data_IF_718914768435
#
_entry.id   IF_718914768435
#
_cell.length_a   1.000
_cell.length_b   1.000
_cell.length_c   1.000
_cell.angle_alpha   90.00
_cell.angle_beta   90.00
_cell.angle_gamma   90.00
#
_symmetry.space_group_name_H-M   'P 1'
#
loop_
_entity.id
_entity.type
_entity.pdbx_description
1 polymer ?
#
# COMPACT_ATOMS: atom_id res chain seq x y z
N UNK A 1 2.96 7.30 24.72
CA UNK A 1 3.70 7.68 23.14
C UNK A 1 2.92 7.26 21.83
N UNK A 2 2.49 8.48 21.35
CA UNK A 2 1.96 8.36 19.99
C UNK A 2 2.26 7.76 18.89
N UNK A 3 1.76 6.50 18.59
CA UNK A 3 2.39 5.59 17.29
C UNK A 3 1.68 6.20 15.65
N UNK A 4 2.96 5.96 14.95
CA UNK A 4 2.08 6.23 13.63
C UNK A 4 2.57 5.01 13.11
N UNK A 5 1.41 4.84 12.23
CA UNK A 5 1.51 3.63 11.43
C UNK A 5 1.78 3.56 10.05
N UNK A 6 2.64 3.00 10.01
CA UNK A 6 3.21 3.08 8.45
C UNK A 6 3.38 1.80 7.38
N UNK A 7 1.88 1.69 6.22
CA UNK A 7 1.98 0.63 5.07
C UNK A 7 2.76 1.05 4.19
N UNK A 8 3.66 0.46 4.38
CA UNK A 8 4.63 0.55 3.36
C UNK A 8 4.74 -0.75 2.26
N UNK A 9 4.74 -0.49 1.04
CA UNK A 9 5.17 -1.91 -0.15
C UNK A 9 6.60 -1.45 -0.98
N UNK A 10 7.21 -0.55 0.00
CA UNK A 10 7.84 -0.40 -1.48
C UNK A 10 9.52 -0.24 -0.64
N UNK A 11 10.88 -0.48 -1.11
CA UNK A 11 11.73 -0.65 -1.21
C UNK A 11 13.14 0.67 -0.51
N UNK A 12 12.83 1.51 -0.54
CA UNK A 12 13.50 2.65 -0.10
C UNK A 12 12.75 3.81 1.30
N UNK A 13 12.02 3.69 2.07
CA UNK A 13 11.88 4.25 2.60
C UNK A 13 12.30 4.92 4.01
N UNK A 14 12.53 5.98 4.02
CA UNK A 14 13.79 6.98 4.85
C UNK A 14 13.26 7.00 6.42
N UNK A 15 11.63 6.50 6.58
CA UNK A 15 11.05 6.46 7.52
C UNK A 15 11.21 5.48 8.34
N UNK A 16 12.00 4.30 8.12
CA UNK A 16 12.41 3.45 8.29
C UNK A 16 13.69 3.41 9.81
N UNK A 17 14.53 4.62 9.58
CA UNK A 17 15.75 5.06 10.43
C UNK A 17 14.93 6.01 11.65
N UNK A 18 13.78 5.76 11.58
CA UNK A 18 12.78 6.44 12.47
C UNK A 18 12.11 5.33 13.49
N UNK A 19 12.43 4.18 13.48
CA UNK A 19 11.56 2.71 14.32
C UNK A 19 10.91 3.30 15.28
N UNK A 20 11.62 3.87 16.18
CA UNK A 20 10.67 4.36 17.51
C UNK A 20 9.81 5.10 17.47
N UNK A 21 9.28 5.78 16.14
CA UNK A 21 8.21 6.77 15.92
C UNK A 21 7.04 5.82 15.39
N UNK A 22 7.48 4.56 14.65
CA UNK A 22 6.55 3.60 13.43
C UNK A 22 6.35 2.60 13.79
N UNK A 23 5.14 1.98 14.33
CA UNK A 23 4.52 0.61 13.98
C UNK A 23 4.57 0.46 12.36
N UNK A 24 5.54 -0.32 11.77
CA UNK A 24 5.54 -0.96 10.05
C UNK A 24 4.86 -2.06 9.91
N UNK A 25 4.09 -2.13 9.04
CA UNK A 25 3.06 -3.09 7.89
C UNK A 25 3.65 -2.87 7.16
N UNK A 26 4.72 -3.86 6.41
CA UNK A 26 5.26 -4.01 5.33
C UNK A 26 4.60 -5.43 4.92
N UNK A 27 3.63 -4.64 3.44
CA UNK A 27 2.79 -5.77 2.55
C UNK A 27 3.67 -5.85 0.90
N UNK A 28 3.68 -7.14 0.48
CA UNK A 28 4.27 -7.13 -0.78
C UNK A 28 4.00 -8.74 -1.63
N UNK A 29 3.03 -8.85 -2.59
CA UNK A 29 2.80 -9.89 -3.24
C UNK A 29 3.86 -10.98 -3.57
N UNK A 30 5.08 -10.03 -4.25
CA UNK A 30 6.34 -10.08 -5.05
C UNK A 30 7.65 -11.47 -3.99
N UNK A 31 7.51 -12.04 -3.81
CA UNK A 31 8.53 -12.98 -3.10
C UNK A 31 10.13 -12.50 -3.55
N UNK A 32 10.31 -12.34 -4.24
CA UNK A 32 12.06 -11.63 -5.08
C UNK A 32 11.88 -10.40 -4.37
N UNK A 33 10.97 -9.58 -4.31
CA UNK A 33 10.72 -8.63 -3.57
C UNK A 33 11.02 -8.60 -1.56
N UNK A 34 9.75 -9.36 -1.68
CA UNK A 34 9.26 -9.48 -0.10
C UNK A 34 11.07 -10.21 0.54
N UNK A 35 10.82 -11.13 0.44
CA UNK A 35 12.47 -11.27 1.37
C UNK A 35 13.60 -11.55 1.37
N UNK A 36 13.94 -10.29 0.61
CA UNK A 36 14.86 -8.72 0.59
C UNK A 36 14.92 -8.48 2.24
N UNK A 37 16.45 -8.79 2.66
CA UNK A 37 16.62 -8.49 3.96
C UNK A 37 16.57 -7.45 4.02
N UNK A 38 16.83 -6.26 3.79
CA UNK A 38 16.54 -5.14 3.70
C UNK A 38 15.07 -4.28 3.88
N UNK A 39 13.83 -5.43 3.24
CA UNK A 39 12.58 -4.88 3.19
C UNK A 39 11.37 -5.19 4.20
N UNK A 40 12.05 -6.75 5.05
CA UNK A 40 11.19 -7.25 6.11
C UNK A 40 11.98 -6.72 7.77
N UNK A 41 13.04 -6.63 7.59
CA UNK A 41 14.03 -6.63 9.00
C UNK A 41 13.23 -5.41 9.65
N UNK A 42 12.85 -4.74 8.81
CA UNK A 42 12.77 -3.33 10.03
C UNK A 42 10.88 -3.04 9.98
N UNK A 43 10.28 -3.95 9.58
CA UNK A 43 8.90 -4.44 9.44
C UNK A 43 8.76 -4.61 10.98
N UNK A 44 7.49 -4.22 11.52
CA UNK A 44 6.86 -4.39 13.10
C UNK A 44 5.87 -5.98 12.63
N UNK A 45 5.41 -5.41 11.35
CA UNK A 45 4.14 -7.04 11.00
C UNK A 45 4.84 -7.23 9.51
N UNK A 46 4.79 -8.04 9.05
CA UNK A 46 5.28 -8.49 7.44
C UNK A 46 4.55 -9.75 6.82
N UNK A 47 3.75 -9.62 5.33
CA UNK A 47 3.07 -10.38 5.02
C UNK A 47 3.75 -10.27 3.54
N UNK A 48 3.74 -11.58 3.32
CA UNK A 48 4.13 -12.08 1.73
C UNK A 48 2.45 -12.40 0.80
N UNK A 49 1.68 -11.42 0.26
CA UNK A 49 0.34 -11.76 -0.11
C UNK A 49 0.19 -10.18 -1.18
N UNK A 50 -0.69 -10.91 -2.27
CA UNK A 50 -1.17 -9.59 -2.68
C UNK A 50 -3.16 -9.50 -1.99
N UNK A 51 -2.97 -8.09 -2.11
CA UNK A 51 -4.20 -7.61 -1.62
C UNK A 51 -5.08 -7.60 -3.13
N UNK A 52 -6.41 -7.80 -2.47
CA UNK A 52 -7.31 -8.04 -3.65
C UNK A 52 -8.40 -7.14 -3.57
N UNK A 53 -9.38 -6.49 -4.75
CA UNK A 53 -10.45 -6.09 -4.42
C UNK A 53 -11.58 -7.13 -3.52
N UNK A 54 -12.81 -6.38 -2.64
CA UNK A 54 -13.54 -7.17 -2.19
C UNK A 54 -14.70 -7.60 -2.62
N UNK A 55 -14.83 -7.96 -4.01
CA UNK A 55 -15.70 -8.67 -4.91
C UNK A 55 -15.91 -10.17 -5.10
N UNK A 56 -15.05 -10.83 -4.52
CA UNK A 56 -14.52 -11.77 -4.66
C UNK A 56 -14.65 -12.87 -3.45
N UNK A 57 -13.66 -13.84 -3.20
CA UNK A 57 -13.37 -14.43 -2.09
C UNK A 57 -12.72 -13.89 -1.20
N UNK A 58 -12.98 -13.66 0.27
CA UNK A 58 -12.13 -13.07 1.18
C UNK A 58 -10.64 -13.34 0.88
N UNK A 59 -10.57 -14.88 0.84
CA UNK A 59 -8.74 -15.78 0.25
C UNK A 59 -8.93 -16.77 -0.59
N UNK A 60 -8.06 -16.26 -1.43
CA UNK A 60 -7.74 -17.61 -2.85
C UNK A 60 -6.75 -17.11 -3.20
N UNK A 61 -6.29 -17.90 -3.80
CA UNK A 61 -4.53 -17.89 -4.60
C UNK A 61 -4.95 -17.55 -5.76
N UNK A 62 -3.69 -16.38 -6.27
CA UNK A 62 -3.84 -15.91 -7.72
C UNK A 62 -2.70 -16.55 -8.06
N UNK A 63 -2.75 -15.43 -9.65
CA UNK A 63 -1.46 -15.43 -10.22
C UNK A 63 -0.66 -14.08 -9.78
N UNK A 64 0.61 -13.71 -9.66
CA UNK A 64 0.98 -13.09 -9.74
C UNK A 64 2.22 -12.71 -11.14
N UNK A 65 1.68 -12.45 -11.86
CA UNK A 65 2.40 -12.12 -13.32
C UNK A 65 3.46 -11.02 -12.93
N UNK A 66 4.53 -11.69 -13.77
CA UNK A 66 6.05 -11.21 -13.58
C UNK A 66 6.11 -9.89 -14.28
N UNK A 67 6.59 -8.85 -13.80
CA UNK A 67 7.15 -7.49 -14.76
C UNK A 67 8.35 -7.91 -15.28
N UNK A 68 8.46 -7.27 -16.77
CA UNK A 68 10.23 -7.54 -17.80
C UNK A 68 11.08 -6.90 -16.87
N UNK A 69 11.14 -5.88 -15.76
CA UNK A 69 11.93 -4.92 -15.35
C UNK A 69 12.37 -5.34 -14.11
N UNK A 70 14.20 -6.11 -14.42
CA UNK A 70 15.38 -6.24 -13.68
C UNK A 70 14.92 -7.61 -13.18
N UNK A 71 16.43 -8.00 -12.38
CA UNK A 71 16.37 -8.88 -11.75
C UNK A 71 15.35 -9.46 -10.46
N UNK A 72 14.10 -8.19 -9.68
CA UNK A 72 13.57 -8.56 -8.73
C UNK A 72 12.20 -8.34 -9.08
N UNK A 73 11.73 -8.31 -10.40
CA UNK A 73 10.42 -7.90 -11.39
C UNK A 73 9.56 -7.01 -10.79
N UNK A 74 10.23 -5.71 -10.58
CA UNK A 74 9.46 -4.50 -10.55
C UNK A 74 8.18 -4.78 -11.15
N UNK A 75 7.09 -4.18 -10.91
CA UNK A 75 5.64 -3.55 -11.05
C UNK A 75 5.50 -5.31 -11.94
N UNK A 76 5.15 -6.03 -10.77
CA UNK A 76 4.74 -7.31 -10.70
C UNK A 76 3.30 -7.27 -10.70
N UNK A 77 2.31 -7.69 -11.21
CA UNK A 77 0.62 -7.29 -11.01
C UNK A 77 -0.45 -8.78 -10.96
N UNK A 78 -1.33 -8.88 -10.19
CA UNK A 78 -2.15 -9.71 -10.18
C UNK A 78 -3.15 -9.98 -11.80
N UNK A 79 -3.04 -8.63 -12.28
CA UNK A 79 -3.53 -8.47 -13.51
C UNK A 79 -2.59 -8.46 -14.95
N UNK A 80 -3.52 -9.42 -15.70
CA UNK A 80 -2.66 -9.79 -17.21
C UNK A 80 -3.02 -8.72 -18.04
N UNK A 81 -3.72 -7.64 -17.65
CA UNK A 81 -4.07 -6.59 -18.48
C UNK A 81 -3.09 -5.20 -18.43
N UNK A 82 -2.06 -5.52 -17.59
CA UNK A 82 -0.99 -4.73 -17.16
C UNK A 82 0.07 -5.14 -18.36
N UNK A 83 0.74 -3.93 -19.00
CA UNK A 83 1.29 -3.65 -19.82
C UNK A 83 3.29 -4.46 -19.89
N UNK A 84 3.46 -4.36 -19.05
CA UNK A 84 4.81 -4.89 -18.60
C UNK A 84 4.76 -6.10 -17.91
N UNK A 85 3.82 -6.93 -17.62
CA UNK A 85 3.65 -8.48 -17.23
C UNK A 85 3.78 -9.07 -18.20
N UNK A 86 3.87 -10.65 -18.32
CA UNK A 86 3.79 -11.82 -19.01
C UNK A 86 3.04 -12.69 -18.51
N UNK A 87 2.41 -13.06 -19.40
CA UNK A 87 0.95 -14.31 -18.91
C UNK A 87 1.73 -16.14 -18.65
N UNK A 88 3.16 -15.58 -19.10
CA UNK A 88 3.60 -17.38 -19.26
C UNK A 88 4.58 -17.36 -17.79
N UNK A 89 4.78 -16.48 -16.83
CA UNK A 89 5.23 -16.10 -16.45
C UNK A 89 5.10 -15.16 -14.93
N UNK A 90 5.01 -16.16 -14.09
CA UNK A 90 4.26 -16.23 -12.93
C UNK A 90 4.40 -17.04 -11.66
N UNK A 91 4.46 -16.24 -10.52
CA UNK A 91 4.31 -17.17 -9.25
C UNK A 91 2.69 -17.31 -8.38
N UNK A 92 2.14 -18.36 -8.10
CA UNK A 92 0.87 -18.13 -7.02
C UNK A 92 1.64 -17.96 -6.10
N UNK A 93 0.79 -16.76 -5.27
CA UNK A 93 0.87 -16.03 -4.47
C UNK A 93 -0.91 -16.20 -3.39
N UNK A 94 -0.51 -15.81 -2.20
CA UNK A 94 -1.88 -16.13 -1.28
C UNK A 94 -2.44 -14.76 -1.53
N UNK A 95 -3.81 -14.39 -1.74
CA UNK A 95 -4.36 -13.15 -1.84
C UNK A 95 -5.77 -13.31 -0.98
N UNK A 96 -5.54 -11.99 -0.39
CA UNK A 96 -6.74 -11.70 0.74
C UNK A 96 -7.26 -10.20 0.50
N UNK A 97 -8.91 -10.04 0.38
CA UNK A 97 -9.54 -9.02 0.11
C UNK A 97 -9.02 -7.69 1.14
N UNK A 98 -9.27 -6.91 0.65
CA UNK A 98 -8.18 -5.61 0.94
C UNK A 98 -9.55 -5.21 2.13
N UNK A 99 -10.51 -5.42 2.20
CA UNK A 99 -11.33 -5.18 3.65
C UNK A 99 -11.19 -6.32 4.79
N UNK A 100 -11.01 -7.48 4.19
CA UNK A 100 -10.65 -8.19 5.46
C UNK A 100 -9.00 -8.32 5.70
N UNK A 101 -8.54 -7.68 4.98
CA UNK A 101 -7.02 -7.81 5.64
C UNK A 101 -7.02 -6.29 6.64
N UNK A 102 -7.66 -5.23 6.23
CA UNK A 102 -7.84 -4.06 6.85
C UNK A 102 -8.99 -3.73 8.34
N UNK A 103 -9.46 -4.40 8.08
CA UNK A 103 -10.59 -4.85 9.41
C UNK A 103 -9.75 -5.61 10.52
N UNK A 104 -9.54 -6.51 9.88
CA UNK A 104 -8.26 -7.68 10.96
C UNK A 104 -7.10 -7.24 11.37
N UNK A 105 -6.23 -6.05 10.71
CA UNK A 105 -5.44 -5.19 11.23
C UNK A 105 -5.63 -3.85 11.73
N UNK A 106 -7.01 -3.58 11.75
CA UNK A 106 -7.88 -2.52 12.86
C UNK A 106 -7.72 -3.15 13.77
N UNK A 107 -8.24 -4.38 14.13
CA UNK A 107 -8.66 -4.99 15.43
C UNK A 107 -7.09 -5.30 16.23
N UNK A 108 -6.26 -5.68 15.67
CA UNK A 108 -5.04 -5.71 16.34
C UNK A 108 -4.57 -4.75 17.15
N UNK A 109 -4.33 -3.69 16.16
CA UNK A 109 -3.64 -2.02 16.30
C UNK A 109 -4.76 -1.52 17.64
N UNK A 110 -6.27 -1.87 17.77
CA UNK A 110 -6.91 -1.02 18.66
C UNK A 110 -6.90 -2.11 19.77
N UNK A 111 -6.18 -3.90 19.67
CA UNK A 111 -6.15 -4.31 21.44
C UNK A 111 -4.78 -3.92 21.68
N UNK A 112 -3.25 -3.13 20.85
CA UNK A 112 -2.71 -2.73 20.83
C UNK A 112 -1.96 -1.51 21.42
N UNK A 113 -3.14 -0.53 21.03
CA UNK A 113 -2.67 1.27 20.78
C UNK A 113 -3.81 1.26 21.23
N UNK A 114 -3.50 1.74 22.23
CA UNK A 114 -4.74 3.02 22.91
C UNK A 114 -4.98 4.38 21.33
N UNK A 115 -4.08 5.16 21.28
CA UNK A 115 -4.12 6.06 20.33
C UNK A 115 -2.97 6.04 19.42
N UNK A 116 -3.76 5.90 17.77
CA UNK A 116 -2.92 5.65 16.84
C UNK A 116 -3.18 6.67 15.34
N UNK A 117 -2.25 7.27 14.80
CA UNK A 117 -2.64 7.76 13.49
C UNK A 117 -1.94 6.30 11.90
N UNK A 118 -2.98 6.43 11.24
CA UNK A 118 -2.57 5.36 10.24
C UNK A 118 -1.82 6.86 8.98
N UNK A 119 -0.52 6.04 8.22
CA UNK A 119 -0.61 6.54 7.13
C UNK A 119 -0.22 5.54 5.98
N UNK A 120 -0.74 5.72 4.76
CA UNK A 120 -0.84 4.41 4.07
C UNK A 120 0.01 4.95 2.98
N UNK A 121 0.89 3.83 2.34
CA UNK A 121 1.40 4.22 1.25
C UNK A 121 0.94 3.04 0.16
N UNK A 122 0.43 3.59 -0.84
CA UNK A 122 -0.06 2.29 -1.75
C UNK A 122 0.88 2.73 -3.57
N UNK A 123 1.35 1.22 -3.64
CA UNK A 123 1.91 0.71 -5.28
C UNK A 123 1.65 -0.43 -5.66
N UNK A 124 0.46 -0.83 -5.43
CA UNK A 124 -0.32 -1.93 -5.48
C UNK A 124 -0.18 -2.93 -6.49
N UNK A 125 -0.24 -1.94 -7.87
CA UNK A 125 0.15 -2.35 -9.27
C UNK A 125 -2.08 -2.86 -9.97
N UNK A 126 -2.27 -1.80 -9.89
CA UNK A 126 -3.96 -2.09 -10.06
C UNK A 126 -5.07 -2.50 -9.11
N UNK A 127 -4.56 -2.06 -7.53
CA UNK A 127 -5.88 -2.57 -6.46
C UNK A 127 -5.64 -1.28 -5.68
N UNK A 128 -5.06 -0.20 -6.43
CA UNK A 128 -4.70 1.31 -5.17
C UNK A 128 -6.23 1.34 -4.81
N UNK A 129 -7.20 1.25 -5.52
CA UNK A 129 -8.67 2.11 -4.94
C UNK A 129 -9.35 1.12 -4.38
N UNK A 130 -9.19 0.02 -4.15
CA UNK A 130 -9.72 -1.08 -3.72
C UNK A 130 -8.63 -1.00 -1.86
N UNK A 131 -7.53 -0.77 -2.08
CA UNK A 131 -6.90 -0.73 -0.98
C UNK A 131 -7.27 0.50 -0.12
N UNK A 132 -7.47 1.57 -0.86
CA UNK A 132 -7.50 3.04 -0.52
C UNK A 132 -9.14 3.04 0.15
N UNK A 133 -10.00 2.32 -0.46
CA UNK A 133 -11.39 2.29 0.20
C UNK A 133 -11.97 1.66 1.03
N UNK A 134 -10.81 0.42 1.16
CA UNK A 134 -11.13 -0.05 2.42
C UNK A 134 -10.26 0.19 3.84
N UNK A 135 -8.85 0.36 3.24
CA UNK A 135 -8.13 1.33 4.65
C UNK A 135 -8.91 2.97 5.27
N UNK A 136 -9.46 3.87 3.99
CA UNK A 136 -10.52 4.53 4.78
C UNK A 136 -11.61 4.70 5.81
N UNK A 137 -12.49 2.89 4.79
CA UNK A 137 -13.77 2.58 5.89
C UNK A 137 -13.33 2.24 7.01
N UNK A 138 -12.36 1.37 6.92
CA UNK A 138 -11.88 0.37 8.14
C UNK A 138 -11.06 1.75 9.45
N UNK A 139 -10.52 2.93 9.17
CA UNK A 139 -9.18 3.98 9.90
C UNK A 139 -9.74 5.31 9.78
N UNK A 140 -11.02 5.43 8.93
CA UNK A 140 -11.36 6.34 9.24
C UNK A 140 -11.09 7.69 9.72
N UNK A 141 -11.05 8.58 10.71
CA UNK A 141 -10.61 9.57 11.40
C UNK A 141 -8.87 9.16 11.70
N UNK A 142 -8.54 8.32 11.25
CA UNK A 142 -7.18 7.53 12.06
C UNK A 142 -6.31 7.79 10.70
N UNK A 143 -6.75 8.00 9.45
CA UNK A 143 -6.05 7.75 8.12
C UNK A 143 -5.89 8.61 8.26
N UNK A 144 -4.40 9.51 7.96
CA UNK A 144 -4.81 11.06 7.90
C UNK A 144 -3.60 11.19 6.60
N UNK A 145 -2.65 10.16 6.23
CA UNK A 145 -2.20 10.36 4.64
C UNK A 145 -2.35 9.57 4.48
N UNK A 146 -2.37 9.46 2.47
CA UNK A 146 -2.17 8.23 1.74
C UNK A 146 -1.31 8.68 0.50
N UNK A 147 -0.12 8.18 0.29
CA UNK A 147 0.86 8.63 -0.41
C UNK A 147 1.21 7.39 -1.18
N UNK A 148 1.01 7.79 -2.56
CA UNK A 148 1.20 6.71 -4.25
C UNK A 148 0.90 7.21 -5.39
N UNK A 149 1.24 6.04 -6.04
CA UNK A 149 0.58 5.65 -7.76
C UNK A 149 -0.61 5.46 -8.12
N UNK A 150 -1.45 6.33 -8.96
CA UNK A 150 -2.80 6.20 -8.90
C UNK A 150 -2.97 5.55 -10.73
N UNK A 151 -1.57 5.66 -11.04
CA UNK A 151 -1.65 5.45 -12.78
C UNK A 151 -2.68 4.03 -13.14
N UNK A 152 -2.27 3.05 -12.63
CA UNK A 152 -2.33 1.60 -13.02
C UNK A 152 -3.85 1.30 -12.60
N UNK A 153 -4.09 2.17 -11.69
CA UNK A 153 -5.86 2.11 -11.61
C UNK A 153 -6.12 2.52 -12.50
N UNK A 154 -6.01 3.72 -13.60
CA UNK A 154 -6.38 4.15 -14.65
C UNK A 154 -5.71 3.18 -15.76
N UNK A 155 -4.81 2.68 -16.10
CA UNK A 155 -4.09 2.08 -17.35
C UNK A 155 -5.48 0.35 -16.85
N UNK A 156 -5.67 0.12 -16.05
CA UNK A 156 -5.83 -1.62 -15.97
C UNK A 156 -7.41 -1.58 -15.31
N UNK A 157 -8.18 -0.71 -14.92
CA UNK A 157 -9.77 -0.22 -14.41
C UNK A 157 -10.17 0.59 -15.69
N UNK A 158 -9.75 1.13 -16.04
CA UNK A 158 -10.18 2.52 -17.32
C UNK A 158 -10.20 3.51 -16.29
N UNK A 159 -10.45 4.58 -17.30
CA UNK A 159 -10.45 6.39 -16.45
C UNK A 159 -11.77 6.62 -15.60
N UNK A 160 -12.64 5.78 -16.04
CA UNK A 160 -13.68 5.75 -15.04
C UNK A 160 -14.00 5.34 -13.83
N UNK A 161 -12.95 4.53 -13.16
CA UNK A 161 -12.25 3.76 -11.93
C UNK A 161 -11.71 4.79 -11.66
N UNK A 162 -10.51 5.38 -12.13
CA UNK A 162 -9.40 6.10 -11.64
C UNK A 162 -10.78 7.86 -11.17
N UNK A 163 -11.13 8.11 -12.20
CA UNK A 163 -12.32 9.32 -11.83
C UNK A 163 -13.12 9.30 -10.34
N UNK A 164 -13.71 8.12 -10.48
CA UNK A 164 -14.33 7.60 -9.22
C UNK A 164 -12.99 7.76 -7.56
N UNK A 165 -11.99 7.55 -8.39
CA UNK A 165 -11.43 7.30 -7.14
C UNK A 165 -10.94 8.69 -6.27
N UNK A 166 -10.94 9.58 -7.71
CA UNK A 166 -10.17 11.07 -7.14
C UNK A 166 -11.18 11.81 -6.62
N UNK A 167 -12.64 11.63 -7.30
CA UNK A 167 -13.67 12.10 -6.70
C UNK A 167 -13.86 11.58 -5.31
N UNK A 168 -13.69 9.91 -5.07
CA UNK A 168 -13.66 9.94 -3.49
C UNK A 168 -12.36 10.85 -2.46
N UNK A 169 -11.50 10.63 -2.95
CA UNK A 169 -10.41 11.51 -2.17
C UNK A 169 -10.81 12.84 -2.07
N UNK A 170 -11.60 13.00 -2.82
CA UNK A 170 -12.07 15.06 -2.61
C UNK A 170 -12.70 15.09 -1.78
N UNK A 171 -14.62 14.41 -1.90
CA UNK A 171 -15.23 14.33 -0.95
C UNK A 171 -15.23 14.04 0.22
N UNK A 172 -14.43 12.51 0.43
CA UNK A 172 -13.87 12.42 1.92
C UNK A 172 -12.86 13.40 2.54
N UNK A 173 -12.15 15.18 2.19
CA UNK A 173 -11.11 15.29 2.63
C UNK A 173 -10.03 14.55 2.40
N UNK A 174 -9.61 13.02 1.97
CA UNK A 174 -8.57 12.32 2.19
C UNK A 174 -7.22 13.43 2.22
N UNK A 175 -5.87 13.01 2.58
CA UNK A 175 -4.80 14.15 2.02
C UNK A 175 -3.98 13.05 1.59
N UNK A 176 -3.82 13.28 -0.10
CA UNK A 176 -3.44 12.15 -1.44
C UNK A 176 -2.50 13.04 -1.60
N UNK A 177 -0.71 12.63 -1.31
CA UNK A 177 0.10 12.92 -1.92
C UNK A 177 0.74 11.70 -3.21
N UNK A 178 0.84 12.28 -4.26
CA UNK A 178 0.87 11.50 -5.96
C UNK A 178 2.82 11.30 -5.52
N UNK A 179 3.30 10.05 -5.18
CA UNK A 179 4.58 9.98 -6.13
C UNK A 179 4.54 9.34 -7.53
N UNK A 180 5.51 9.67 -8.29
CA UNK A 180 6.25 9.17 -9.69
C UNK A 180 7.12 8.43 -8.99
N UNK A 181 7.69 7.65 -9.68
CA UNK A 181 8.94 6.81 -9.36
C UNK A 181 10.31 7.90 -9.65
N UNK A 182 10.35 9.11 -9.62
CA UNK A 182 11.44 10.40 -9.36
C UNK A 182 11.61 10.97 -7.91
N UNK A 183 12.93 10.89 -7.93
CA UNK A 183 13.08 11.59 -6.63
C UNK A 183 12.80 12.75 -6.13
N UNK A 184 12.23 13.38 -6.82
CA UNK A 184 11.71 14.79 -5.95
C UNK A 184 10.04 14.29 -5.75
N UNK A 185 9.44 13.61 -6.35
CA UNK A 185 8.46 13.32 -5.36
C UNK A 185 8.40 12.25 -3.95
N UNK A 186 9.36 11.68 -3.73
CA UNK A 186 9.56 11.08 -2.53
C UNK A 186 9.92 12.25 -1.45
N UNK A 187 10.67 13.18 -2.11
CA UNK A 187 11.11 14.08 -0.65
C UNK A 187 9.71 14.77 -0.35
N UNK A 188 8.50 15.18 -1.35
CA UNK A 188 7.58 16.04 -1.12
C UNK A 188 6.29 15.02 -0.18
N UNK A 189 6.47 13.66 -0.10
CA UNK A 189 5.53 12.57 0.40
C UNK A 189 6.53 12.49 1.90
N UNK A 190 7.70 12.17 2.14
CA UNK A 190 8.91 12.78 3.43
C UNK A 190 8.35 13.59 3.83
N UNK A 191 8.03 15.44 3.13
CA UNK A 191 8.02 16.40 3.85
C UNK A 191 6.79 16.25 4.64
N UNK A 192 5.03 15.91 3.51
CA UNK A 192 4.41 15.83 4.15
C UNK A 192 4.21 14.80 5.77
N UNK A 193 4.70 14.20 5.22
CA UNK A 193 5.02 12.66 6.67
C UNK A 193 5.68 13.51 7.58
N UNK A 194 6.96 14.27 7.73
CA UNK A 194 7.00 15.16 8.71
C UNK A 194 6.51 15.93 9.03
N UNK A 195 5.71 16.90 8.63
CA UNK A 195 4.18 18.16 8.82
C UNK A 195 3.80 17.83 9.74
N UNK A 196 2.80 16.30 9.59
CA UNK A 196 2.19 15.93 10.19
C UNK A 196 2.99 15.36 11.74
N UNK A 197 4.03 14.95 11.81
CA UNK A 197 4.65 14.46 12.93
C UNK A 197 5.01 15.76 13.89
N UNK A 198 5.47 16.83 13.24
CA UNK A 198 5.93 18.05 14.00
C UNK A 198 4.68 18.91 14.63
N UNK A 199 3.61 18.83 13.89
CA UNK A 199 2.43 19.47 14.20
C UNK A 199 1.90 18.96 15.08
N UNK A 200 2.17 18.04 15.60
CA UNK A 200 1.02 17.53 16.97
C UNK A 200 2.48 17.18 17.62
N UNK A 201 3.11 17.80 18.55
CA UNK A 201 3.88 17.97 19.21
C UNK A 201 3.00 18.85 20.29
#
# INVERSE_FOLDING_TARGET
>A
VKKYFWVCVNKDCKIRKREKDFFTVFIDANPKIFFRKKNYLNASLAFNLALTSNSGLPFSIKKLYLGNREEFSQGSSIFLEKENVHKDSYFSTLSLSAEVFFNQLKKYLDEKFNDYDVLLRVNCEGVEDDVIYSAHKNFEKKLKLICGALKDVEDIKGSLAYNNLNNYLIENKLIFEMFHSRIDSWKKAYAAILNLIENRK
#
